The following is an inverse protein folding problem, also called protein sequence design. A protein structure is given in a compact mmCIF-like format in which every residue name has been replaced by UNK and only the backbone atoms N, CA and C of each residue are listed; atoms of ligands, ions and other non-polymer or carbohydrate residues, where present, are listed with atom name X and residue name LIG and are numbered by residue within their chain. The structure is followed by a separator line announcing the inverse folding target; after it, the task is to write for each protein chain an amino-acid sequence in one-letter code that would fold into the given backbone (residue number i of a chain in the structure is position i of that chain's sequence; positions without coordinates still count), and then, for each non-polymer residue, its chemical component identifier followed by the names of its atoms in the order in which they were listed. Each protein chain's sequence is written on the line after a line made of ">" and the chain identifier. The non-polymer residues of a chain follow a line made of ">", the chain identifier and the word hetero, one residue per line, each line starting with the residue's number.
data_IF_421915197879
#
_entry.id   IF_421915197879
#
_cell.length_a   1.000
_cell.length_b   1.000
_cell.length_c   1.000
_cell.angle_alpha   90.00
_cell.angle_beta   90.00
_cell.angle_gamma   90.00
#
_symmetry.space_group_name_H-M   'P 1'
#
loop_
_entity.id
_entity.type
_entity.pdbx_description
1 polymer ?
#
# COMPACT_ATOMS: atom_id res chain seq x y z
N UNK A 1 -3.66 -20.25 -9.50
CA UNK A 1 -4.05 -20.09 -11.18
C UNK A 1 -2.55 -19.84 -12.13
N UNK A 2 -1.81 -19.13 -12.02
CA UNK A 2 -0.02 -18.87 -12.27
C UNK A 2 -0.17 -20.21 -12.55
N UNK A 3 -0.02 -21.04 -11.84
CA UNK A 3 0.78 -22.19 -11.50
C UNK A 3 0.43 -23.65 -12.31
N UNK A 4 -0.74 -23.11 -12.34
CA UNK A 4 -2.06 -23.89 -13.11
C UNK A 4 -1.78 -23.91 -14.76
N UNK A 5 -1.37 -22.52 -15.07
CA UNK A 5 -1.48 -21.96 -16.61
C UNK A 5 0.10 -22.34 -16.97
N UNK A 6 1.52 -21.98 -15.98
CA UNK A 6 2.53 -22.62 -16.34
C UNK A 6 2.81 -24.27 -16.71
N UNK A 7 2.23 -24.83 -15.57
CA UNK A 7 1.49 -26.79 -15.89
C UNK A 7 1.33 -26.80 -17.14
N UNK A 8 -0.07 -25.96 -17.69
CA UNK A 8 -0.99 -26.17 -18.76
C UNK A 8 0.28 -26.18 -20.08
N UNK A 9 0.76 -25.22 -20.15
CA UNK A 9 1.89 -24.71 -21.00
C UNK A 9 3.35 -25.60 -21.17
N UNK A 10 3.61 -26.18 -20.00
CA UNK A 10 4.58 -26.91 -20.06
C UNK A 10 4.26 -28.31 -20.53
N UNK A 11 3.34 -28.55 -20.18
CA UNK A 11 2.48 -30.01 -20.71
C UNK A 11 2.05 -30.04 -22.05
N UNK A 12 1.56 -29.19 -22.75
CA UNK A 12 0.63 -28.68 -24.13
C UNK A 12 2.58 -28.46 -25.01
N UNK A 13 3.13 -27.96 -24.26
CA UNK A 13 4.40 -28.09 -25.45
C UNK A 13 5.35 -29.10 -25.31
N UNK A 14 5.21 -29.95 -24.47
CA UNK A 14 5.88 -30.95 -24.77
C UNK A 14 7.73 -31.19 -23.31
N UNK A 15 6.95 -30.05 -22.49
CA UNK A 15 8.42 -28.92 -21.90
C UNK A 15 9.09 -28.00 -22.60
N UNK A 16 8.87 -27.85 -23.96
CA UNK A 16 9.51 -26.54 -24.22
C UNK A 16 9.46 -25.53 -24.04
N UNK A 17 8.50 -24.99 -23.40
CA UNK A 17 8.05 -23.75 -22.99
C UNK A 17 9.41 -24.06 -21.03
N UNK A 18 9.56 -22.83 -20.56
CA UNK A 18 9.89 -22.76 -19.36
C UNK A 18 8.67 -23.27 -17.97
N UNK A 19 9.28 -23.95 -17.04
CA UNK A 19 8.31 -24.35 -16.26
C UNK A 19 7.97 -23.46 -15.52
N UNK A 20 8.77 -22.80 -15.29
CA UNK A 20 9.04 -20.93 -14.55
C UNK A 20 8.47 -19.74 -15.35
N UNK A 21 8.24 -19.76 -16.41
CA UNK A 21 8.50 -18.79 -16.99
C UNK A 21 7.86 -17.55 -16.39
N UNK A 22 8.30 -16.33 -16.97
CA UNK A 22 7.83 -14.78 -16.74
C UNK A 22 6.42 -14.47 -16.17
N UNK A 23 5.78 -14.06 -15.03
CA UNK A 23 4.23 -13.94 -15.76
C UNK A 23 4.60 -12.31 -14.87
N UNK A 24 3.73 -11.69 -15.50
CA UNK A 24 3.50 -9.95 -15.39
C UNK A 24 1.67 -10.06 -15.09
N UNK A 25 1.32 -9.57 -14.00
CA UNK A 25 -0.04 -8.94 -13.82
C UNK A 25 -0.64 -7.40 -13.46
N UNK A 26 -1.30 -6.59 -13.47
CA UNK A 26 -1.81 -5.36 -13.49
C UNK A 26 -2.65 -5.47 -11.65
N UNK A 27 -2.12 -4.75 -10.36
CA UNK A 27 -2.70 -4.50 -9.82
C UNK A 27 -3.47 -4.38 -9.73
N UNK A 28 -4.92 -4.62 -9.19
CA UNK A 28 -5.75 -3.78 -9.61
C UNK A 28 -5.77 -2.52 -8.93
N UNK A 29 -7.03 -1.34 -10.50
CA UNK A 29 -6.95 0.07 -9.84
C UNK A 29 -7.67 0.47 -8.48
N UNK A 30 -8.25 0.99 -8.28
CA UNK A 30 -9.41 1.59 -7.42
C UNK A 30 -10.95 1.36 -8.05
N UNK A 31 -12.01 1.18 -6.98
CA UNK A 31 -13.08 1.27 -7.62
C UNK A 31 -13.65 2.87 -7.85
N UNK A 32 -14.01 3.24 -9.26
CA UNK A 32 -14.71 4.11 -9.89
C UNK A 32 -16.55 4.17 -9.80
N UNK A 33 -16.54 4.24 -7.93
CA UNK A 33 -17.84 4.43 -7.02
C UNK A 33 -17.85 5.89 -7.08
N UNK A 34 -18.99 5.82 -6.71
CA UNK A 34 -19.32 7.46 -5.72
C UNK A 34 -17.96 8.13 -5.06
N UNK A 35 -17.40 9.23 -5.32
CA UNK A 35 -16.47 9.49 -4.82
C UNK A 35 -16.46 9.49 -3.61
N UNK A 36 -15.43 9.07 -2.68
CA UNK A 36 -15.38 9.08 -1.28
C UNK A 36 -14.52 10.11 -1.04
N UNK A 37 -15.10 10.87 -0.39
CA UNK A 37 -13.99 12.15 -0.09
C UNK A 37 -13.54 12.36 1.39
N UNK A 38 -12.61 13.31 1.61
CA UNK A 38 -12.27 13.63 3.09
C UNK A 38 -13.20 13.94 4.05
N UNK A 39 -13.08 12.92 4.29
CA UNK A 39 -14.26 13.05 5.74
C UNK A 39 -15.43 12.90 5.38
N UNK A 40 -15.72 11.91 4.61
CA UNK A 40 -17.35 11.95 4.42
C UNK A 40 -17.22 10.17 4.22
N UNK A 41 -18.39 9.47 4.64
CA UNK A 41 -18.97 7.97 4.41
C UNK A 41 -17.90 7.27 4.56
N UNK A 42 -17.25 7.40 3.06
CA UNK A 42 -16.67 6.10 2.06
C UNK A 42 -15.79 5.74 3.37
N UNK A 43 -14.99 6.46 3.90
CA UNK A 43 -13.71 6.25 4.46
C UNK A 43 -14.59 5.48 6.22
N UNK A 44 -15.63 5.85 6.27
CA UNK A 44 -16.24 5.16 7.63
C UNK A 44 -17.43 3.86 7.18
N UNK A 45 -17.17 3.29 5.79
CA UNK A 45 -17.76 2.17 5.66
C UNK A 45 -16.69 1.13 6.01
N UNK A 46 -17.66 -0.17 6.06
CA UNK A 46 -16.26 -0.91 6.90
C UNK A 46 -15.78 -1.58 5.94
N UNK A 47 -14.60 -1.89 5.94
CA UNK A 47 -13.45 -1.70 4.65
C UNK A 47 -13.85 -3.42 4.42
N UNK A 48 -14.54 -4.36 5.17
CA UNK A 48 -14.75 -6.04 4.66
C UNK A 48 -15.83 -5.39 3.55
N UNK A 49 -16.76 -4.12 3.45
CA UNK A 49 -17.18 -4.67 2.77
C UNK A 49 -16.56 -4.08 0.98
N UNK A 50 -15.51 -3.86 0.95
CA UNK A 50 -14.63 -3.23 -0.06
C UNK A 50 -13.84 -4.51 -0.70
N UNK A 51 -14.59 -5.22 -1.54
CA UNK A 51 -13.75 -6.42 -2.31
C UNK A 51 -12.55 -6.17 -3.36
N UNK A 52 -12.23 -4.47 -3.81
CA UNK A 52 -10.84 -4.60 -4.03
C UNK A 52 -10.12 -4.27 -3.49
N UNK A 53 -10.15 -3.99 -2.21
CA UNK A 53 -8.76 -3.96 -1.81
C UNK A 53 -8.43 -5.54 -1.33
N UNK A 54 -9.32 -6.41 -1.08
CA UNK A 54 -8.94 -7.82 -0.45
C UNK A 54 -8.70 -8.72 -1.99
N UNK A 55 -9.15 -8.35 -2.88
CA UNK A 55 -8.73 -8.37 -3.91
C UNK A 55 -7.10 -8.28 -4.40
N UNK A 56 -6.35 -7.05 -4.12
CA UNK A 56 -5.58 -6.69 -4.45
C UNK A 56 -4.06 -7.08 -3.51
N UNK A 57 -4.64 -7.71 -2.19
CA UNK A 57 -4.17 -8.14 -1.36
C UNK A 57 -3.65 -9.55 -1.64
N UNK A 58 -4.69 -10.31 -2.27
CA UNK A 58 -4.93 -11.65 -2.73
C UNK A 58 -4.00 -11.74 -3.83
N UNK A 59 -3.84 -10.68 -4.57
CA UNK A 59 -3.22 -10.94 -6.00
C UNK A 59 -1.54 -10.99 -5.70
N UNK A 60 -1.16 -10.46 -4.99
CA UNK A 60 0.45 -10.95 -3.75
C UNK A 60 0.45 -11.90 -2.90
N UNK A 61 -0.44 -12.93 -2.91
CA UNK A 61 -0.44 -13.86 -1.95
C UNK A 61 -0.54 -13.55 -0.71
N UNK A 62 -0.90 -12.61 -0.82
CA UNK A 62 -1.02 -11.86 0.78
C UNK A 62 -0.04 -11.37 1.42
N UNK A 63 1.33 -10.74 0.25
CA UNK A 63 2.66 -10.65 0.64
C UNK A 63 2.19 -9.13 0.77
N UNK A 64 1.38 -8.38 -0.05
CA UNK A 64 1.51 -6.83 -0.61
C UNK A 64 2.31 -6.24 -1.61
N UNK A 65 3.50 -7.03 -2.14
CA UNK A 65 4.47 -7.62 -3.30
C UNK A 65 4.19 -8.91 -3.79
N UNK A 66 5.33 -8.57 -5.02
CA UNK A 66 5.36 -9.65 -6.25
C UNK A 66 7.59 -9.01 -6.86
N UNK A 67 8.01 -10.24 -6.72
CA UNK A 67 7.94 -11.90 -6.56
C UNK A 67 7.71 -11.79 -5.09
N UNK A 68 7.61 -13.35 -4.40
CA UNK A 68 7.64 -13.52 -3.15
C UNK A 68 7.97 -14.97 -3.38
N UNK A 69 7.40 -15.27 -1.77
CA UNK A 69 8.14 -16.73 -1.86
C UNK A 69 7.56 -18.02 -2.25
N UNK A 70 5.68 -16.98 -2.37
CA UNK A 70 4.62 -17.89 -2.76
C UNK A 70 4.63 -17.83 -4.60
N UNK A 71 5.26 -16.67 -4.83
CA UNK A 71 4.92 -15.93 -6.29
C UNK A 71 6.73 -15.92 -7.45
N UNK A 72 7.52 -17.02 -7.15
CA UNK A 72 8.29 -16.70 -7.98
C UNK A 72 8.14 -16.63 -9.47
N UNK A 73 9.10 -15.69 -9.81
CA UNK A 73 9.58 -15.31 -11.24
C UNK A 73 7.99 -14.74 -11.87
N UNK A 74 7.41 -13.54 -10.83
CA UNK A 74 6.28 -13.09 -11.12
C UNK A 74 6.47 -11.68 -10.90
N UNK A 75 5.53 -10.29 -11.51
CA UNK A 75 6.18 -9.49 -11.58
C UNK A 75 4.73 -8.48 -11.95
N UNK A 76 4.86 -7.10 -11.18
CA UNK A 76 3.35 -6.40 -11.31
C UNK A 76 3.62 -4.88 -11.82
N UNK A 77 2.34 -4.44 -12.34
CA UNK A 77 2.35 -2.70 -12.48
C UNK A 77 1.21 -2.93 -11.50
N UNK A 78 1.27 -1.62 -10.39
CA UNK A 78 0.67 -1.21 -9.56
C UNK A 78 -0.31 -0.09 -10.66
N UNK A 79 -1.77 -0.71 -10.30
CA UNK A 79 -2.25 0.68 -11.34
C UNK A 79 -3.39 1.42 -10.07
N UNK A 80 -2.93 1.36 -9.17
CA UNK A 80 -3.85 2.02 -7.75
C UNK A 80 -3.86 3.68 -7.68
N UNK A 81 -3.13 3.96 -8.45
CA UNK A 81 -3.13 5.76 -8.58
C UNK A 81 -3.88 6.04 -10.06
N UNK A 82 -4.33 5.11 -10.49
CA UNK A 82 -4.34 5.50 -11.91
C UNK A 82 -5.77 5.22 -12.74
N UNK A 83 -6.74 5.01 -10.91
CA UNK A 83 -8.06 4.57 -11.56
C UNK A 83 -8.81 5.78 -11.46
N UNK A 84 -10.01 6.52 -12.29
CA UNK A 84 -10.74 7.15 -12.81
C UNK A 84 -12.24 6.75 -12.19
N UNK A 85 -13.22 7.55 -11.71
CA UNK A 85 -13.96 7.71 -11.17
C UNK A 85 -15.39 7.63 -12.52
N UNK A 86 -15.31 8.44 -13.54
CA UNK A 86 -16.10 8.49 -14.33
C UNK A 86 -15.64 7.83 -15.87
N UNK A 87 -14.66 6.28 -15.81
CA UNK A 87 -14.54 5.81 -16.86
C UNK A 87 -16.07 5.14 -17.74
N UNK A 88 -15.99 5.56 -18.94
CA UNK A 88 -16.64 5.02 -19.86
C UNK A 88 -16.72 3.14 -19.87
N UNK A 89 -15.85 2.34 -19.37
CA UNK A 89 -15.86 0.88 -18.68
C UNK A 89 -16.39 0.71 -17.43
N UNK A 90 -16.40 1.90 -16.82
CA UNK A 90 -16.24 1.45 -15.04
C UNK A 90 -15.29 1.20 -14.35
N UNK A 91 -15.36 1.47 -13.21
CA UNK A 91 -14.17 2.30 -12.07
C UNK A 91 -12.88 1.63 -12.27
N UNK A 92 -12.54 0.02 -12.27
CA UNK A 92 -11.12 -0.47 -11.95
C UNK A 92 -10.74 -0.33 -13.39
N UNK A 93 -11.29 0.09 -14.99
CA UNK A 93 -11.31 0.03 -16.17
C UNK A 93 -10.46 1.82 -16.49
N UNK A 94 -9.15 1.31 -16.12
CA UNK A 94 -8.38 2.70 -15.82
C UNK A 94 -7.97 3.15 -17.58
N UNK A 95 -8.07 4.46 -18.10
CA UNK A 95 -7.93 4.58 -19.33
C UNK A 95 -6.59 4.65 -19.97
N UNK A 96 -5.97 4.94 -19.19
CA UNK A 96 -4.44 5.53 -18.99
C UNK A 96 -3.55 3.85 -18.77
N UNK A 97 -3.53 3.23 -20.28
CA UNK A 97 -3.17 2.13 -20.53
C UNK A 97 -1.99 1.83 -20.63
N UNK A 98 -0.67 3.55 -21.44
CA UNK A 98 0.12 3.87 -21.70
C UNK A 98 0.83 3.37 -19.88
N UNK A 99 0.63 4.41 -19.01
CA UNK A 99 1.57 3.92 -17.92
C UNK A 99 1.74 2.67 -17.23
N UNK A 100 -0.11 1.61 -17.14
CA UNK A 100 0.12 0.50 -17.23
C UNK A 100 1.22 -0.06 -18.07
N UNK A 101 1.16 0.03 -18.87
CA UNK A 101 2.36 -0.76 -19.93
C UNK A 101 3.91 -0.35 -19.82
N UNK A 102 4.11 0.57 -19.49
CA UNK A 102 4.91 1.25 -18.81
C UNK A 102 5.73 0.75 -17.50
N UNK A 103 4.65 0.39 -16.86
CA UNK A 103 5.43 0.08 -15.20
C UNK A 103 5.33 -1.65 -15.70
N UNK A 104 4.22 -2.22 -16.19
CA UNK A 104 4.97 -3.33 -16.56
C UNK A 104 5.92 -3.59 -17.32
N UNK A 105 6.79 -3.08 -18.25
CA UNK A 105 7.90 -3.37 -19.10
C UNK A 105 9.19 -3.05 -18.10
N UNK A 106 8.91 -1.67 -17.37
CA UNK A 106 10.33 -1.81 -16.23
C UNK A 106 10.28 -2.58 -15.62
N UNK A 107 8.97 -3.43 -14.57
CA UNK A 107 9.27 -4.46 -13.68
C UNK A 107 9.54 -6.11 -14.32
N UNK A 108 9.42 -5.97 -15.44
CA UNK A 108 9.83 -6.95 -16.35
C UNK A 108 11.64 -7.16 -16.70
N UNK A 109 11.96 -5.55 -17.23
CA UNK A 109 13.21 -5.51 -17.35
C UNK A 109 14.13 -5.88 -16.17
N UNK A 110 13.44 -4.73 -15.33
CA UNK A 110 14.39 -4.78 -13.80
C UNK A 110 14.59 -6.38 -13.20
N UNK A 111 13.91 -6.94 -13.37
CA UNK A 111 13.95 -8.84 -12.68
C UNK A 111 14.20 -9.42 -13.52
N UNK A 112 14.02 -9.19 -15.08
CA UNK A 112 14.64 -10.46 -15.71
C UNK A 112 15.95 -9.96 -17.26
N UNK A 113 16.22 -8.74 -16.83
CA UNK A 113 17.29 -8.49 -18.04
C UNK A 113 18.43 -8.09 -17.14
N UNK A 114 19.53 -8.42 -17.30
CA UNK A 114 20.51 -8.40 -16.90
C UNK A 114 21.20 -6.94 -16.53
N UNK A 115 21.66 -6.48 -15.37
CA UNK A 115 21.99 -4.56 -15.77
C UNK A 115 21.09 -3.79 -15.75
N UNK A 116 19.91 -4.07 -16.18
CA UNK A 116 18.74 -3.30 -16.99
C UNK A 116 17.76 -2.78 -15.02
N UNK A 117 18.08 -1.53 -14.95
CA UNK A 117 17.69 -0.73 -13.60
C UNK A 117 18.50 -0.83 -12.64
N UNK A 118 17.93 -0.10 -11.43
CA UNK A 118 17.04 -0.66 -10.82
C UNK A 118 15.75 0.18 -10.99
N UNK A 119 14.45 0.36 -11.09
CA UNK A 119 13.45 0.93 -11.76
C UNK A 119 12.39 1.40 -10.97
N UNK A 120 12.93 0.45 -9.32
CA UNK A 120 11.88 0.77 -8.57
C UNK A 120 10.38 0.59 -8.49
N UNK A 121 10.03 0.07 -10.02
CA UNK A 121 8.76 -0.64 -9.87
C UNK A 121 8.42 -1.76 -9.06
N UNK A 122 6.93 -2.43 -8.80
CA UNK A 122 5.85 -1.55 -8.51
C UNK A 122 5.51 -0.11 -8.06
N UNK A 123 6.81 0.30 -7.42
CA UNK A 123 6.73 1.23 -6.23
C UNK A 123 7.48 1.29 -4.48
N UNK A 124 7.19 2.00 -4.02
CA UNK A 124 7.68 1.65 -2.47
C UNK A 124 6.89 0.95 -1.58
N UNK A 125 7.94 0.01 -0.95
CA UNK A 125 6.75 -1.17 0.25
C UNK A 125 6.91 -1.09 1.31
N UNK A 126 5.56 -1.41 2.15
CA UNK A 126 6.46 -0.55 3.96
C UNK A 126 7.03 -2.23 4.20
N UNK A 127 8.42 -2.35 4.92
CA UNK A 127 9.15 -3.42 5.00
C UNK A 127 8.38 -3.99 6.46
N UNK A 128 8.47 -2.89 7.51
CA UNK A 128 8.57 -3.35 9.11
C UNK A 128 7.74 -1.91 9.56
N UNK A 129 7.09 -2.16 10.82
CA UNK A 129 6.38 -1.46 11.55
C UNK A 129 6.77 -1.53 13.01
N UNK A 130 7.12 -0.76 13.92
CA UNK A 130 7.30 -0.84 15.58
C UNK A 130 6.96 0.63 15.76
N UNK A 131 6.06 0.10 17.06
CA UNK A 131 5.91 0.98 18.33
C UNK A 131 7.44 2.40 18.54
N UNK A 132 6.81 3.49 18.53
CA UNK A 132 7.58 4.64 19.03
C UNK A 132 7.44 5.04 20.35
N UNK A 133 8.34 4.73 21.26
CA UNK A 133 8.63 4.93 22.83
C UNK A 133 8.30 6.49 22.98
N UNK A 134 7.54 6.83 24.06
CA UNK A 134 7.14 7.65 24.33
C UNK A 134 8.80 8.68 24.38
N UNK A 135 8.92 9.46 24.03
CA UNK A 135 10.43 11.01 25.04
C UNK A 135 10.02 11.57 25.83
N UNK A 136 10.81 11.59 27.02
CA UNK A 136 10.67 12.05 27.67
C UNK A 136 9.46 13.37 27.19
N UNK A 137 10.05 14.07 26.67
CA UNK A 137 9.20 15.81 26.06
C UNK A 137 8.27 15.45 25.88
N UNK A 138 7.18 14.62 25.21
CA UNK A 138 6.37 14.30 24.75
C UNK A 138 5.19 13.66 25.79
N UNK A 139 5.67 13.30 27.26
CA UNK A 139 5.59 13.13 28.30
C UNK A 139 4.51 14.19 29.33
N UNK A 140 5.51 15.51 28.85
CA UNK A 140 4.45 16.27 29.29
C UNK A 140 3.51 17.36 28.89
N UNK A 141 3.51 16.38 27.53
CA UNK A 141 2.57 17.70 26.58
C UNK A 141 1.14 16.93 26.30
N UNK A 142 1.01 15.45 26.84
CA UNK A 142 0.09 14.44 26.33
C UNK A 142 -0.95 14.24 27.56
N UNK A 143 -2.25 15.34 27.65
CA UNK A 143 -3.20 15.01 27.93
C UNK A 143 -3.87 13.90 27.60
N UNK A 144 -3.31 12.76 27.31
CA UNK A 144 -4.18 11.89 26.62
C UNK A 144 -3.66 10.42 27.69
N UNK A 145 -4.76 10.01 28.26
CA UNK A 145 -4.88 9.26 29.19
C UNK A 145 -4.30 7.79 28.71
N UNK A 146 -3.25 7.97 28.07
CA UNK A 146 -2.66 6.37 27.69
C UNK A 146 -3.02 5.69 25.98
N UNK A 147 -4.15 6.71 25.29
CA UNK A 147 -5.07 6.00 24.55
C UNK A 147 -4.55 6.12 23.08
N UNK A 148 -3.63 6.50 22.87
CA UNK A 148 -2.47 6.71 21.67
C UNK A 148 -1.71 6.14 21.59
N UNK A 149 -1.69 5.28 19.90
CA UNK A 149 -0.80 5.17 19.70
C UNK A 149 0.09 5.38 18.47
N UNK A 150 1.58 5.84 18.53
CA UNK A 150 2.93 6.03 17.29
C UNK A 150 3.37 4.87 16.60
N UNK A 151 3.82 4.86 15.71
CA UNK A 151 4.47 3.26 14.84
C UNK A 151 5.31 4.73 13.79
N UNK A 152 6.02 3.95 13.89
CA UNK A 152 6.61 4.52 12.42
C UNK A 152 7.03 2.69 11.79
N UNK A 153 6.87 3.48 10.27
CA UNK A 153 6.89 2.54 9.28
C UNK A 153 8.07 3.05 8.79
N UNK A 154 8.73 1.56 8.15
CA UNK A 154 9.90 1.77 7.46
C UNK A 154 9.45 1.58 5.86
N UNK A 155 10.14 2.08 4.94
CA UNK A 155 9.55 1.89 3.27
C UNK A 155 10.96 1.53 2.94
N UNK A 156 10.81 0.37 1.89
CA UNK A 156 11.91 0.05 1.09
C UNK A 156 11.87 0.16 -0.39
N UNK A 157 12.25 -0.34 -1.59
CA UNK A 157 12.40 0.07 -3.10
C UNK A 157 12.01 1.56 -3.07
N UNK A 158 13.14 2.61 -2.37
CA UNK A 158 12.78 3.74 -2.79
C UNK A 158 13.95 4.37 -3.71
N UNK A 159 13.89 5.09 -4.66
CA UNK A 159 15.29 5.00 -5.44
C UNK A 159 16.31 5.96 -4.28
N UNK A 160 17.69 5.98 -4.90
CA UNK A 160 18.65 7.06 -4.41
C UNK A 160 18.13 8.26 -4.44
N UNK A 161 18.53 9.01 -3.07
CA UNK A 161 18.15 10.47 -3.15
C UNK A 161 16.34 10.77 -2.81
N UNK A 162 15.99 9.26 -3.26
CA UNK A 162 14.15 9.91 -3.02
C UNK A 162 13.75 9.53 -1.81
N UNK A 163 12.51 10.02 -1.37
CA UNK A 163 11.87 10.06 0.07
C UNK A 163 10.24 9.96 -0.13
N UNK A 164 9.89 9.32 0.73
CA UNK A 164 8.10 9.37 0.57
C UNK A 164 7.62 10.99 0.61
N UNK A 165 6.35 10.88 -0.47
CA UNK A 165 5.72 12.48 -0.40
C UNK A 165 4.48 11.97 0.66
N UNK A 166 4.00 12.99 0.99
CA UNK A 166 3.09 13.32 2.18
C UNK A 166 1.84 13.54 1.27
N UNK A 167 0.61 13.42 0.86
CA UNK A 167 -0.42 13.93 0.35
C UNK A 167 -0.92 14.94 2.11
N UNK A 168 -1.71 16.36 1.74
CA UNK A 168 -2.81 16.59 2.94
C UNK A 168 -3.71 15.79 3.65
N UNK A 169 -3.96 14.92 2.76
CA UNK A 169 -4.73 13.89 3.37
C UNK A 169 -4.62 12.52 4.00
N UNK A 170 -3.00 12.40 4.10
CA UNK A 170 -2.20 11.35 3.69
C UNK A 170 -2.61 10.55 5.17
N UNK A 171 -3.30 10.67 6.18
CA UNK A 171 -3.73 10.37 7.45
C UNK A 171 -4.81 9.32 6.94
N UNK A 172 -5.63 9.37 6.39
CA UNK A 172 -7.42 8.92 5.47
C UNK A 172 -6.99 7.72 4.96
N UNK A 173 -5.46 7.52 4.62
CA UNK A 173 -5.27 6.40 3.80
C UNK A 173 -4.64 4.96 4.71
N UNK A 174 -4.48 5.22 5.95
CA UNK A 174 -3.65 4.93 6.82
C UNK A 174 -4.47 4.57 8.11
N UNK A 175 -4.90 3.44 8.81
CA UNK A 175 -5.58 2.46 9.76
C UNK A 175 -5.22 1.84 10.22
N UNK A 176 -5.27 1.47 11.12
CA UNK A 176 -4.69 0.89 13.04
C UNK A 176 -5.51 0.09 14.06
N UNK A 177 -5.63 -1.07 14.36
CA UNK A 177 -5.69 -2.11 15.08
C UNK A 177 -5.24 -2.37 15.88
N UNK A 178 -5.69 -2.63 17.27
CA UNK A 178 -5.28 -3.12 18.28
C UNK A 178 -5.58 -4.99 18.54
N UNK A 179 -6.71 -5.39 17.08
CA UNK A 179 -6.47 -6.90 17.56
C UNK A 179 -5.31 -7.30 17.41
N UNK A 180 -5.64 -8.72 17.58
CA UNK A 180 -4.73 -10.05 17.34
C UNK A 180 -4.82 -10.12 15.94
N UNK A 181 -3.16 -10.09 15.40
CA UNK A 181 -2.45 -10.87 13.93
C UNK A 181 -3.53 -12.08 13.32
N UNK A 182 -3.79 -12.57 13.96
CA UNK A 182 -4.92 -13.67 13.59
C UNK A 182 -6.11 -13.58 12.94
N UNK A 183 -6.89 -12.64 13.53
CA UNK A 183 -8.00 -11.81 12.73
C UNK A 183 -7.93 -11.10 11.48
N UNK A 184 -7.29 -10.81 11.19
CA UNK A 184 -6.79 -10.09 9.92
C UNK A 184 -7.76 -10.00 8.84
N UNK A 185 -8.73 -10.95 8.39
CA UNK A 185 -9.59 -11.23 7.42
C UNK A 185 -10.95 -11.55 8.09
N UNK A 186 -11.09 -11.55 9.18
CA UNK A 186 -12.44 -11.92 10.02
C UNK A 186 -13.43 -11.03 9.76
N UNK A 187 -13.62 -9.39 9.47
CA UNK A 187 -14.40 -8.62 9.52
C UNK A 187 -15.07 -8.10 10.66
N UNK A 188 -14.47 -8.94 11.65
CA UNK A 188 -14.86 -8.02 13.62
C UNK A 188 -13.79 -7.16 14.27
N UNK A 189 -12.49 -6.90 13.38
CA UNK A 189 -11.45 -6.26 13.63
C UNK A 189 -12.28 -4.26 13.78
N UNK A 190 -11.89 -3.87 14.99
CA UNK A 190 -11.77 -2.11 14.88
C UNK A 190 -10.86 -1.84 14.38
N UNK A 191 -10.94 -0.84 13.02
CA UNK A 191 -10.05 -0.21 12.88
C UNK A 191 -10.12 1.23 12.46
N UNK A 192 -9.06 1.53 12.90
CA UNK A 192 -9.44 3.34 13.63
C UNK A 192 -8.21 4.25 12.48
N UNK A 193 -9.16 5.44 11.96
CA UNK A 193 -8.30 5.89 10.78
C UNK A 193 -6.74 7.19 11.90
N UNK A 194 -5.80 6.55 10.89
CA UNK A 194 -4.26 7.65 11.54
C UNK A 194 -5.09 8.88 11.92
N UNK A 195 -4.66 9.64 13.15
CA UNK A 195 -5.45 11.01 13.11
C UNK A 195 -3.84 11.75 12.73
N UNK A 196 -2.64 11.72 12.50
CA UNK A 196 -1.30 12.32 12.06
C UNK A 196 -0.62 11.56 11.23
N UNK A 197 0.19 11.46 9.75
CA UNK A 197 1.14 11.01 9.22
C UNK A 197 1.74 11.98 9.43
N UNK A 198 3.37 11.67 9.64
CA UNK A 198 4.27 12.79 9.12
C UNK A 198 5.68 11.86 8.48
N UNK A 199 6.60 12.43 7.76
CA UNK A 199 8.19 11.81 7.62
C UNK A 199 8.94 11.80 9.44
N UNK A 200 9.11 10.36 9.05
CA UNK A 200 10.30 10.08 10.20
C UNK A 200 11.89 11.15 9.98
N UNK A 201 12.22 10.69 10.78
CA UNK A 201 13.67 11.21 11.11
C UNK A 201 14.52 10.42 10.49
N UNK A 202 14.76 9.02 9.61
CA UNK A 202 15.34 8.09 9.27
C UNK A 202 14.73 8.32 7.84
N UNK A 203 15.81 8.09 6.52
CA UNK A 203 14.84 8.49 5.53
C UNK A 203 14.08 6.93 5.17
N UNK A 204 13.37 7.13 4.57
CA UNK A 204 12.27 6.06 3.66
C UNK A 204 11.26 5.68 5.42
N UNK A 205 11.02 6.40 6.55
CA UNK A 205 10.39 6.13 7.24
C UNK A 205 9.14 7.29 7.50
N UNK A 206 7.98 6.56 7.85
CA UNK A 206 6.62 7.48 8.21
C UNK A 206 6.64 7.40 9.60
N UNK A 207 6.11 8.35 10.47
CA UNK A 207 5.24 8.30 11.74
C UNK A 207 3.85 8.30 11.38
N UNK A 208 2.86 7.53 12.20
CA UNK A 208 1.49 7.68 12.09
C UNK A 208 1.36 7.55 13.43
N UNK A 209 0.13 8.43 13.88
CA UNK A 209 -0.54 8.67 14.76
C UNK A 209 -1.57 8.36 15.00
N UNK A 210 -2.19 7.29 15.89
CA UNK A 210 -3.73 6.66 16.14
C UNK A 210 -4.32 7.23 17.43
N UNK A 211 -5.55 7.57 17.71
CA UNK A 211 -6.32 7.40 18.83
C UNK A 211 -6.98 6.46 19.21
N UNK A 212 -5.93 5.35 19.08
CA UNK A 212 -5.93 3.65 19.86
C UNK A 212 -4.49 3.29 20.60
N UNK A 213 -5.11 3.06 22.05
CA UNK A 213 -3.83 2.68 22.70
C UNK A 213 -3.53 0.76 21.97
N UNK A 214 -1.85 -0.09 22.02
CA UNK A 214 -2.06 -0.91 22.21
C UNK A 214 -1.75 -1.40 20.54
N UNK A 215 -2.04 -0.61 19.44
CA UNK A 215 -1.85 -0.91 17.99
C UNK A 215 -0.62 -1.91 17.85
N UNK A 216 -1.52 -3.05 17.41
CA UNK A 216 -0.67 -4.43 16.79
C UNK A 216 -0.72 -4.64 15.50
N UNK A 217 -1.29 -3.88 14.30
CA UNK A 217 -1.52 -3.84 13.16
C UNK A 217 -1.54 -2.35 12.85
N UNK A 218 -1.13 -1.97 11.52
CA UNK A 218 -1.36 -1.27 10.61
C UNK A 218 -1.25 -1.43 9.26
N UNK A 219 -2.13 -1.16 8.29
CA UNK A 219 -2.48 -1.22 7.03
C UNK A 219 -2.84 0.26 6.19
N UNK A 220 -2.53 0.11 5.03
CA UNK A 220 -2.90 1.31 3.98
C UNK A 220 -3.27 0.84 2.83
N UNK A 221 -4.42 1.38 2.22
CA UNK A 221 -4.88 1.63 1.24
C UNK A 221 -5.96 0.63 1.13
N UNK A 222 -6.70 0.19 2.38
CA UNK A 222 -8.01 -0.82 2.67
C UNK A 222 -9.06 -0.08 2.62
N UNK A 223 -9.23 0.37 1.00
CA UNK A 223 -10.68 0.94 0.98
C UNK A 223 -10.70 0.62 -0.77
N UNK A 224 -11.99 1.02 -1.08
CA UNK A 224 -11.93 0.77 -2.54
C UNK A 224 -11.44 2.01 -3.91
N UNK A 225 -11.58 3.00 -2.97
CA UNK A 225 -11.57 4.29 -3.25
C UNK A 225 -10.22 5.23 -3.04
N UNK A 226 -9.37 4.40 -2.42
CA UNK A 226 -8.57 5.20 -1.05
C UNK A 226 -7.41 6.05 -2.09
N UNK A 227 -7.51 6.41 -3.80
CA UNK A 227 -6.00 6.70 -4.78
C UNK A 227 -7.15 7.68 -5.04
N UNK A 228 -8.41 8.25 -4.85
CA UNK A 228 -9.17 8.99 -5.49
C UNK A 228 -9.04 10.37 -4.89
N UNK A 229 -8.25 11.47 -5.94
CA UNK A 229 -8.71 12.74 -5.79
C UNK A 229 -9.65 13.20 -6.36
N UNK A 230 -10.69 13.99 -5.54
CA UNK A 230 -11.88 14.17 -6.55
C UNK A 230 -12.23 15.71 -5.35
N UNK A 231 -12.58 16.52 -5.74
CA UNK A 231 -13.15 17.58 -5.36
C UNK A 231 -14.44 17.29 -5.50
N UNK A 232 -15.22 17.34 -4.17
CA UNK A 232 -16.72 17.00 -4.55
C UNK A 232 -17.06 18.45 -4.55
N UNK A 233 -17.31 19.42 -4.42
CA UNK A 233 -17.21 20.83 -4.17
C UNK A 233 -17.46 21.37 -5.64
N UNK A 234 -16.26 20.78 -6.41
CA UNK A 234 -16.36 21.50 -7.93
C UNK A 234 -16.69 20.06 -8.56
N UNK A 235 -16.97 19.17 -8.17
CA UNK A 235 -17.31 18.06 -9.30
C UNK A 235 -16.10 17.76 -10.40
N UNK A 236 -14.59 17.92 -9.76
CA UNK A 236 -13.69 17.37 -10.81
C UNK A 236 -12.74 16.80 -10.05
N UNK A 237 -11.62 16.28 -10.81
CA UNK A 237 -10.04 15.80 -9.92
C UNK A 237 -9.58 17.53 -9.89
N UNK A 238 -8.95 17.27 -9.07
CA UNK A 238 -8.39 17.84 -8.61
C UNK A 238 -6.74 17.81 -8.79
N UNK A 239 -6.33 18.73 -10.01
CA UNK A 239 -5.55 19.01 -10.86
C UNK A 239 -3.96 19.22 -10.18
N UNK A 240 -4.03 17.78 -9.95
CA UNK A 240 -2.62 18.04 -8.47
C UNK A 240 -1.90 16.53 -8.54
N UNK A 241 -0.66 16.29 -8.86
CA UNK A 241 0.17 15.09 -8.47
C UNK A 241 -0.36 13.97 -7.46
N UNK A 242 -1.17 13.96 -6.55
CA UNK A 242 -1.81 13.31 -5.71
C UNK A 242 -2.84 12.42 -5.73
N UNK A 243 -2.62 11.56 -6.10
CA UNK A 243 -3.96 10.48 -6.38
C UNK A 243 -4.22 9.57 -5.22
N UNK A 244 -2.78 9.24 -4.83
CA UNK A 244 -3.24 8.55 -3.56
C UNK A 244 -2.35 9.08 -2.35
N UNK A 245 -2.55 8.90 -1.40
CA UNK A 245 -2.22 9.53 -0.02
C UNK A 245 -0.75 9.62 0.01
N UNK A 246 -0.16 8.74 -0.47
CA UNK A 246 1.62 8.71 0.01
C UNK A 246 2.12 8.15 -1.70
N UNK A 247 3.13 8.68 -1.75
CA UNK A 247 3.59 8.58 -3.21
C UNK A 247 5.18 8.56 -2.63
N UNK A 248 6.24 8.46 -3.90
CA UNK A 248 7.79 8.77 -3.51
C UNK A 248 8.00 10.00 -4.56
N UNK A 249 8.73 10.69 -4.28
CA UNK A 249 9.54 11.74 -5.13
C UNK A 249 9.56 11.46 -6.78
N UNK A 250 9.68 9.97 -7.00
CA UNK A 250 10.03 9.50 -8.43
C UNK A 250 8.48 9.44 -8.98
N UNK A 251 7.43 10.04 -8.27
CA UNK A 251 6.27 9.78 -8.99
C UNK A 251 5.03 8.56 -8.72
N UNK A 252 5.65 7.47 -7.97
CA UNK A 252 5.14 6.40 -8.14
C UNK A 252 4.69 6.61 -6.74
N UNK A 253 3.52 5.31 -6.47
CA UNK A 253 2.56 5.28 -5.34
C UNK A 253 3.28 4.22 -4.37
N UNK A 254 2.96 4.75 -3.08
CA UNK A 254 3.41 3.55 -2.32
C UNK A 254 2.69 2.00 -2.06
N UNK A 255 3.07 1.03 -2.22
CA UNK A 255 1.89 0.10 -2.16
C UNK A 255 0.80 0.04 -1.29
N UNK A 256 -0.29 -0.65 -1.54
CA UNK A 256 -1.22 -1.37 -0.33
C UNK A 256 -0.24 -2.03 0.77
N UNK A 257 -0.42 -2.06 1.68
CA UNK A 257 0.15 -2.90 2.76
C UNK A 257 -0.69 -3.09 4.01
N UNK A 258 -0.45 -4.20 4.58
CA UNK A 258 -0.74 -4.86 6.26
C UNK A 258 -0.14 -5.36 6.99
N UNK A 259 0.81 -5.23 8.16
CA UNK A 259 1.87 -4.90 8.71
C UNK A 259 1.45 -5.42 10.25
N UNK A 260 1.91 -6.47 11.07
CA UNK A 260 2.02 -6.39 11.98
C UNK A 260 2.77 -5.10 12.76
N UNK A 261 2.73 -4.65 13.91
CA UNK A 261 3.13 -3.41 14.59
C UNK A 261 4.10 -4.23 15.65
N UNK A 262 5.33 -4.12 15.89
CA UNK A 262 6.21 -4.80 16.84
C UNK A 262 6.86 -3.74 17.90
N UNK A 263 6.79 -4.17 18.80
CA UNK A 263 7.38 -3.08 20.10
C UNK A 263 8.80 -2.68 19.53
N UNK A 264 8.76 -1.44 19.52
CA UNK A 264 10.96 -0.88 19.62
C UNK A 264 11.48 -1.58 20.25
N UNK A 265 13.03 -2.17 19.26
CA UNK A 265 13.92 -2.44 20.39
C UNK A 265 14.32 -1.56 21.50
N UNK A 266 14.13 -2.38 22.73
CA UNK A 266 14.86 -1.16 23.64
C UNK A 266 16.23 -1.11 23.50
N UNK A 267 16.60 0.34 23.09
CA UNK A 267 18.15 0.42 23.31
C UNK A 267 18.55 0.28 24.47
N UNK A 268 19.08 -0.91 24.24
CA UNK A 268 19.52 -1.57 25.89
C UNK A 268 20.62 -1.04 26.57
N UNK A 269 20.05 0.16 27.58
CA UNK A 269 21.05 0.95 28.52
C UNK A 269 21.99 0.47 29.13
N UNK A 270 23.55 0.34 28.45
CA UNK A 270 24.69 -0.31 28.63
C UNK A 270 24.96 0.86 30.09
N UNK A 271 24.67 -0.19 30.97
CA UNK A 271 25.01 0.03 32.36
C UNK A 271 26.57 0.22 32.56
#
# INVERSE_FOLDING_TARGET
>A
MIDAWRDAWWNGTNGHTQKRFPFGFVQLSVHGGLPCYHGTACYNQPTWSSGYAAVRWAQTASVGTVPNAAMENVFMASAVDLGEPRTPAGGPHVRDKQDVGERLALAFREQFIPGDGPFYTPGAIAATATTVAPTAQSAGQINDNGSSSEIEITLQNLPPGESPMLAPWSALGLEVSNSPPASRITGNDSWVNATTVSLGKARGTLRVKAALAGATQVRYLWADNACMGWNSTTQRRETGQWRCPLYTTAGLPVLPFLLDVHPSAETGSKA
#
